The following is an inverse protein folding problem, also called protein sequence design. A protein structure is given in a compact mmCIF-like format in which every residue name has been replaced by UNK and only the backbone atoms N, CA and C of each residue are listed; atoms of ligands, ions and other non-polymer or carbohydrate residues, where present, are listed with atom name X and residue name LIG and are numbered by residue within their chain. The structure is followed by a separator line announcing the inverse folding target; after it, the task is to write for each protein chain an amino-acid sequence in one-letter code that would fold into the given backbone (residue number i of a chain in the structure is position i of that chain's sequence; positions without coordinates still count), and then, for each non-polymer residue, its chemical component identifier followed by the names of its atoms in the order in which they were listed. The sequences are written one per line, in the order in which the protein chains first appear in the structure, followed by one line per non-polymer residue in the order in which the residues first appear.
data_IF_014395403201
#
_entry.id   IF_014395403201
#
_cell.length_a   1.000
_cell.length_b   1.000
_cell.length_c   1.000
_cell.angle_alpha   90.00
_cell.angle_beta   90.00
_cell.angle_gamma   90.00
#
_symmetry.space_group_name_H-M   'P 1'
#
loop_
_entity.id
_entity.type
_entity.pdbx_description
1 polymer ?
#
# COMPACT_ATOMS: atom_id res chain seq x y z
N UNK A 1 -11.37 -72.63 -4.97
CA UNK A 1 -10.76 -71.80 -5.46
C UNK A 1 -11.31 -69.85 -5.06
N UNK A 2 -11.04 -69.83 -3.84
CA UNK A 2 -12.46 -68.49 -3.49
C UNK A 2 -10.92 -67.23 -4.04
N UNK A 3 -11.31 -66.44 -4.97
CA UNK A 3 -10.60 -65.27 -5.37
C UNK A 3 -11.38 -64.03 -3.99
N UNK A 4 -9.98 -63.88 -3.80
CA UNK A 4 -10.44 -62.03 -3.09
C UNK A 4 -9.73 -60.96 -4.01
N UNK A 5 -10.61 -60.21 -3.64
CA UNK A 5 -10.88 -59.33 -4.67
C UNK A 5 -10.74 -58.10 -3.53
N UNK A 6 -9.24 -57.53 -3.34
CA UNK A 6 -8.35 -56.51 -2.53
C UNK A 6 -9.23 -54.94 -3.39
N UNK A 7 -10.21 -54.06 -3.02
CA UNK A 7 -10.37 -53.35 -3.28
C UNK A 7 -9.31 -51.96 -2.77
N UNK A 8 -8.59 -51.33 -3.07
CA UNK A 8 -7.76 -50.45 -2.69
C UNK A 8 -8.36 -48.75 -3.03
N UNK A 9 -8.73 -48.88 -1.85
CA UNK A 9 -9.48 -47.11 -2.03
C UNK A 9 -8.12 -46.57 -1.67
N UNK A 10 -8.08 -45.15 -2.88
CA UNK A 10 -7.06 -44.76 -2.82
C UNK A 10 -8.14 -43.58 -2.29
N UNK A 11 -7.40 -42.89 -1.42
CA UNK A 11 -7.91 -41.46 -0.67
C UNK A 11 -7.03 -40.47 -1.69
N UNK A 12 -7.31 -39.52 -2.28
CA UNK A 12 -7.48 -38.89 -3.16
C UNK A 12 -7.30 -37.73 -1.93
N UNK A 13 -6.03 -37.14 -0.91
CA UNK A 13 -6.32 -36.12 -0.06
C UNK A 13 -6.40 -34.83 -0.94
N UNK A 14 -7.68 -34.20 -1.37
CA UNK A 14 -7.34 -32.68 -1.54
C UNK A 14 -6.86 -31.89 -0.64
N UNK A 15 -5.55 -31.61 -0.84
CA UNK A 15 -5.22 -30.36 -0.17
C UNK A 15 -5.99 -28.99 -0.41
N UNK A 16 -7.05 -28.95 0.71
CA UNK A 16 -7.72 -27.77 1.11
C UNK A 16 -6.71 -26.48 1.44
N UNK A 17 -5.77 -26.47 0.28
CA UNK A 17 -4.97 -24.95 0.70
C UNK A 17 -5.69 -23.93 0.69
N UNK A 18 -5.45 -23.33 1.92
CA UNK A 18 -6.37 -22.00 2.00
C UNK A 18 -5.71 -21.35 1.84
N UNK A 19 -6.57 -20.38 0.47
CA UNK A 19 -6.13 -19.40 -0.29
C UNK A 19 -6.26 -18.45 0.55
N UNK A 20 -4.82 -18.01 1.70
CA UNK A 20 -4.67 -16.68 2.05
C UNK A 20 -4.62 -15.69 0.95
N UNK A 21 -5.82 -14.99 0.52
CA UNK A 21 -5.82 -14.15 -0.37
C UNK A 21 -5.25 -12.73 0.41
N UNK A 22 -4.06 -12.34 -0.18
CA UNK A 22 -3.18 -11.40 -0.64
C UNK A 22 -3.41 -10.03 -1.44
N UNK A 23 -2.45 -9.53 -1.89
CA UNK A 23 -2.30 -9.29 -3.11
C UNK A 23 -2.30 -10.05 -3.96
N UNK A 24 -3.79 -10.30 -4.64
CA UNK A 24 -3.99 -11.40 -5.42
C UNK A 24 -2.87 -11.68 -6.49
N UNK A 25 -2.40 -12.72 -6.70
CA UNK A 25 -1.48 -13.07 -7.70
C UNK A 25 -0.39 -12.98 -6.95
N UNK A 26 0.02 -12.46 -5.88
CA UNK A 26 1.51 -11.74 -5.29
C UNK A 26 2.31 -13.27 -4.50
N UNK A 27 3.54 -12.33 -4.38
CA UNK A 27 4.25 -13.43 -3.40
C UNK A 27 5.17 -12.65 -2.38
N UNK A 28 5.86 -13.50 -1.03
CA UNK A 28 6.27 -12.50 -0.46
C UNK A 28 7.20 -11.72 -0.66
N UNK A 29 6.95 -10.56 -0.18
CA UNK A 29 8.79 -9.66 -0.43
C UNK A 29 9.51 -10.18 0.12
N UNK A 30 10.58 -10.73 -0.80
CA UNK A 30 12.09 -10.95 0.39
C UNK A 30 12.70 -9.84 1.23
N UNK A 31 13.69 -9.25 0.83
CA UNK A 31 14.04 -8.06 1.67
C UNK A 31 14.02 -6.72 0.78
N UNK A 32 13.15 -6.81 -0.38
CA UNK A 32 12.51 -5.30 -0.65
C UNK A 32 11.53 -5.09 0.16
N UNK A 33 11.02 -3.96 -0.20
CA UNK A 33 9.84 -3.08 0.71
C UNK A 33 10.35 -3.20 2.35
N UNK A 34 11.08 -3.19 2.93
CA UNK A 34 11.37 -3.29 4.28
C UNK A 34 10.97 -1.81 4.59
N UNK A 35 11.03 -0.69 4.22
CA UNK A 35 10.74 0.83 4.30
C UNK A 35 9.27 0.99 4.54
N UNK A 36 8.27 -0.47 3.86
CA UNK A 36 6.87 -0.21 4.09
C UNK A 36 6.17 -0.56 5.54
N UNK A 37 5.45 0.11 6.22
CA UNK A 37 4.45 1.01 7.06
C UNK A 37 3.72 0.47 7.61
N UNK A 38 3.17 -0.14 8.35
CA UNK A 38 1.89 -0.66 8.97
C UNK A 38 1.17 0.92 9.65
N UNK A 39 -0.28 1.12 9.50
CA UNK A 39 -0.96 2.53 9.78
C UNK A 39 -2.31 2.01 10.33
N UNK A 40 -2.96 2.14 11.43
CA UNK A 40 -3.72 1.78 12.81
C UNK A 40 -5.00 2.43 13.04
N UNK A 41 -6.13 2.77 12.27
CA UNK A 41 -6.78 3.37 12.91
C UNK A 41 -7.65 2.86 13.81
N UNK A 42 -7.64 3.03 15.75
CA UNK A 42 -8.26 2.04 16.68
C UNK A 42 -10.12 2.65 16.47
N UNK A 43 -10.38 4.00 15.92
CA UNK A 43 -11.56 4.51 15.74
C UNK A 43 -11.90 3.97 14.55
N UNK A 44 -11.49 4.13 13.06
CA UNK A 44 -12.09 3.54 12.21
C UNK A 44 -12.21 1.87 12.20
N UNK A 45 -10.99 1.39 12.88
CA UNK A 45 -10.70 -0.06 12.57
C UNK A 45 -10.29 0.04 11.42
N UNK A 46 -9.61 0.73 10.93
CA UNK A 46 -8.98 0.52 9.80
C UNK A 46 -7.51 0.16 9.29
N UNK A 47 -6.70 -0.93 8.56
CA UNK A 47 -4.99 -0.58 8.39
C UNK A 47 -5.42 -0.06 7.03
N UNK A 48 -3.91 0.36 6.84
CA UNK A 48 -3.48 0.72 5.90
C UNK A 48 -1.84 0.52 5.75
N UNK A 49 -1.51 0.61 4.68
CA UNK A 49 0.22 0.96 4.54
C UNK A 49 0.17 2.26 4.29
N UNK A 50 2.01 2.28 4.30
CA UNK A 50 2.60 3.24 4.17
C UNK A 50 3.90 3.60 4.23
N UNK A 51 5.14 4.14 3.61
CA UNK A 51 6.63 4.23 2.93
C UNK A 51 6.71 4.80 3.67
N UNK A 52 8.16 4.69 4.56
CA UNK A 52 9.42 5.12 5.00
C UNK A 52 10.07 6.03 4.07
N UNK A 53 9.98 7.32 3.91
CA UNK A 53 10.53 8.59 3.44
C UNK A 53 11.93 9.14 3.51
N UNK A 54 12.03 8.84 4.84
CA UNK A 54 13.45 9.35 5.66
C UNK A 54 13.30 8.86 6.88
N UNK A 55 13.97 8.93 8.25
CA UNK A 55 13.88 8.86 9.24
C UNK A 55 12.90 9.62 10.21
N UNK A 56 12.03 10.34 9.46
CA UNK A 56 11.25 11.41 10.05
C UNK A 56 9.64 10.95 9.52
N UNK A 57 9.81 10.69 8.20
CA UNK A 57 8.68 11.19 7.45
C UNK A 57 8.13 10.14 6.57
N UNK A 58 6.80 9.64 6.67
CA UNK A 58 5.92 8.73 5.61
C UNK A 58 5.15 9.33 4.95
N UNK A 59 4.72 8.57 3.88
CA UNK A 59 3.85 8.49 2.75
C UNK A 59 2.73 7.69 3.05
N UNK A 60 1.55 8.03 3.10
CA UNK A 60 0.61 7.64 2.90
C UNK A 60 -0.76 7.72 2.47
N UNK A 61 -2.04 7.46 1.83
CA UNK A 61 -3.59 8.05 1.72
C UNK A 61 -4.10 8.37 2.95
N UNK A 62 -4.84 9.57 2.21
CA UNK A 62 -5.14 10.92 3.37
C UNK A 62 -6.81 10.00 3.88
N UNK A 63 -7.04 9.00 2.98
CA UNK A 63 -8.16 8.46 3.86
C UNK A 63 -7.76 7.76 5.10
N UNK A 64 -6.57 7.16 4.82
CA UNK A 64 -5.91 6.48 6.15
C UNK A 64 -6.00 7.26 7.42
N UNK A 65 -6.13 8.87 7.76
CA UNK A 65 -5.43 9.95 8.51
C UNK A 65 -6.77 9.50 9.37
N UNK A 66 -6.45 10.10 10.36
CA UNK A 66 -7.18 9.80 11.78
C UNK A 66 -6.76 11.17 12.89
N UNK A 67 -8.17 11.17 14.10
CA UNK A 67 -7.39 11.72 14.91
C UNK A 67 -6.14 11.00 15.84
N UNK A 68 -5.87 10.27 15.64
CA UNK A 68 -5.00 9.08 16.39
C UNK A 68 -4.61 7.74 15.18
N UNK A 69 -3.72 7.71 15.09
CA UNK A 69 -3.19 6.84 14.55
C UNK A 69 -2.14 6.11 15.22
N UNK A 70 -1.96 4.73 15.40
CA UNK A 70 -0.52 3.67 15.67
C UNK A 70 0.01 3.60 14.03
N UNK A 71 1.36 3.75 14.05
CA UNK A 71 1.96 3.81 12.68
C UNK A 71 2.96 3.01 13.45
N UNK A 72 3.65 1.73 12.74
CA UNK A 72 4.58 1.13 13.18
C UNK A 72 5.53 1.08 12.17
N UNK A 73 6.69 1.29 12.52
CA UNK A 73 8.05 1.06 11.00
C UNK A 73 8.49 -0.31 11.80
N UNK A 74 9.64 -0.26 10.98
CA UNK A 74 10.71 -1.41 11.24
C UNK A 74 9.82 -3.10 11.22
N UNK A 75 8.65 -3.28 10.95
CA UNK A 75 8.39 -4.91 11.14
C UNK A 75 8.71 -5.62 9.70
N UNK A 76 8.91 -5.04 8.82
CA UNK A 76 9.56 -5.83 8.10
C UNK A 76 10.88 -6.59 7.73
N UNK A 77 11.11 -5.21 8.66
CA UNK A 77 13.22 -5.18 8.76
C UNK A 77 13.60 -6.12 9.61
N UNK A 78 13.32 -6.08 10.57
CA UNK A 78 13.64 -6.91 11.93
C UNK A 78 13.10 -6.56 13.14
N UNK A 79 12.02 -7.55 13.62
CA UNK A 79 11.65 -7.18 15.18
C UNK A 79 12.27 -6.51 16.28
N UNK A 80 13.52 -6.66 16.46
CA UNK A 80 14.24 -5.59 17.04
C UNK A 80 14.42 -4.18 16.85
N UNK A 81 13.96 -3.97 15.60
CA UNK A 81 13.69 -2.45 15.13
C UNK A 81 12.27 -1.90 15.22
N UNK A 82 11.30 -3.01 15.02
CA UNK A 82 9.97 -2.61 15.31
C UNK A 82 9.72 -1.54 16.16
N UNK A 83 9.12 -0.46 15.93
CA UNK A 83 8.69 0.34 16.26
C UNK A 83 7.43 1.09 16.35
N UNK A 84 6.33 1.33 17.56
CA UNK A 84 4.52 1.99 17.09
C UNK A 84 4.90 3.02 17.82
N UNK A 85 4.65 4.32 16.85
CA UNK A 85 4.59 5.48 17.81
C UNK A 85 2.52 6.00 17.67
N UNK A 86 1.92 6.52 18.32
CA UNK A 86 0.75 6.83 18.29
C UNK A 86 1.25 8.64 17.33
N UNK A 87 0.44 8.64 16.85
CA UNK A 87 0.75 10.17 15.70
C UNK A 87 -0.80 10.93 15.66
N UNK A 88 -0.79 12.41 16.00
CA UNK A 88 -1.99 13.10 16.19
C UNK A 88 -1.93 13.99 15.10
N UNK A 89 -3.18 14.16 15.03
CA UNK A 89 -3.53 15.03 13.85
C UNK A 89 -2.58 15.93 13.13
N UNK A 90 -2.11 16.66 13.88
CA UNK A 90 -1.14 18.09 13.73
C UNK A 90 0.06 17.75 13.56
N UNK A 91 0.14 16.01 13.22
CA UNK A 91 1.59 15.41 12.34
C UNK A 91 1.20 14.68 10.76
N UNK A 92 -0.22 14.99 10.44
CA UNK A 92 -0.69 14.90 9.61
C UNK A 92 -0.97 16.05 8.36
N UNK A 93 -0.27 15.78 7.33
CA UNK A 93 -0.43 17.15 6.43
C UNK A 93 -0.84 16.32 5.34
N UNK A 94 -1.99 16.75 5.02
CA UNK A 94 -2.61 16.46 3.26
C UNK A 94 -3.04 17.32 2.33
N UNK A 95 -2.44 16.90 1.14
CA UNK A 95 -2.46 17.50 0.36
C UNK A 95 -3.53 18.39 0.57
N UNK A 96 -3.53 19.71 -0.59
CA UNK A 96 -4.79 21.17 -0.72
C UNK A 96 -4.59 21.73 -1.88
N UNK A 97 -5.88 21.97 -2.50
CA UNK A 97 -5.44 23.08 -3.49
C UNK A 97 -5.92 24.04 -3.25
N UNK A 98 -5.75 25.35 -3.74
CA UNK A 98 -5.99 26.34 -3.27
C UNK A 98 -7.67 26.88 -3.16
N UNK A 99 -8.33 25.89 -3.92
CA UNK A 99 -9.43 26.51 -3.05
C UNK A 99 -9.67 25.19 -1.99
N UNK A 100 -8.84 24.70 -1.41
CA UNK A 100 -9.41 23.90 0.08
C UNK A 100 -9.23 22.40 -0.30
N UNK A 101 -9.67 22.18 -1.41
CA UNK A 101 -10.04 20.88 -1.78
C UNK A 101 -8.97 19.87 -1.87
N UNK A 102 -9.18 18.18 -0.85
CA UNK A 102 -7.85 17.72 -0.48
C UNK A 102 -7.90 16.59 -1.24
N UNK A 103 -6.49 15.88 -1.26
CA UNK A 103 -6.51 14.82 -2.38
C UNK A 103 -5.82 13.88 -1.64
N UNK A 104 -6.24 12.70 -2.01
CA UNK A 104 -5.63 11.19 -0.85
C UNK A 104 -4.38 11.05 -1.27
N UNK A 105 -3.49 11.93 -0.72
CA UNK A 105 -1.88 11.55 -0.14
C UNK A 105 -2.01 12.36 0.95
N UNK A 106 -1.47 11.88 2.37
CA UNK A 106 -0.59 12.48 3.64
C UNK A 106 0.76 12.09 3.69
N UNK A 107 1.41 13.36 4.18
CA UNK A 107 2.29 13.22 5.22
C UNK A 107 2.33 13.22 6.15
N UNK A 108 3.04 12.30 7.12
CA UNK A 108 2.86 12.20 8.70
C UNK A 108 4.61 12.29 9.17
N UNK A 109 4.76 12.83 10.05
CA UNK A 109 6.08 13.30 10.75
C UNK A 109 5.92 12.29 11.77
N UNK A 110 6.57 11.89 12.29
CA UNK A 110 6.72 10.66 13.13
C UNK A 110 7.41 11.56 14.08
N UNK A 111 6.64 11.25 15.83
CA UNK A 111 7.21 12.26 17.23
C UNK A 111 8.65 11.45 17.36
N UNK A 112 9.12 10.72 17.17
CA UNK A 112 10.55 10.20 17.01
C UNK A 112 11.33 9.94 15.97
N UNK A 113 12.49 9.96 15.68
CA UNK A 113 13.03 9.27 14.33
C UNK A 113 13.18 7.85 14.41
N UNK A 114 13.09 7.37 13.52
CA UNK A 114 12.85 5.70 13.13
C UNK A 114 14.53 5.84 13.35
N UNK A 115 15.28 4.67 13.12
CA UNK A 115 16.29 3.87 13.36
C UNK A 115 17.11 4.57 11.97
N UNK A 116 18.39 5.03 12.07
CA UNK A 116 18.88 5.25 10.03
C UNK A 116 19.37 4.32 9.58
N UNK A 117 19.20 2.88 10.31
CA UNK A 117 19.57 1.92 9.67
C UNK A 117 17.94 0.94 8.98
N UNK A 118 17.16 1.71 9.09
CA UNK A 118 15.55 1.02 8.22
C UNK A 118 15.92 1.47 6.97
N UNK A 119 15.77 1.00 6.31
CA UNK A 119 15.37 1.21 4.33
C UNK A 119 14.33 1.91 4.18
N UNK A 120 14.67 3.43 3.60
CA UNK A 120 13.84 3.85 3.15
C UNK A 120 12.94 3.74 1.86
N UNK A 121 12.07 4.53 1.44
CA UNK A 121 11.95 4.47 -0.59
C UNK A 121 12.43 6.16 -0.98
N UNK A 122 13.42 5.76 -2.03
CA UNK A 122 13.47 6.92 -2.90
C UNK A 122 12.53 7.75 -3.48
N UNK A 123 12.15 8.89 -3.58
CA UNK A 123 11.42 9.34 -4.25
C UNK A 123 12.20 9.56 -5.59
N UNK A 124 11.10 10.02 -6.83
CA UNK A 124 11.63 10.36 -8.28
C UNK A 124 12.33 11.91 -8.37
N UNK A 125 13.04 12.21 -9.19
CA UNK A 125 13.35 12.99 -9.73
C UNK A 125 12.11 14.33 -9.71
N UNK A 126 12.45 15.79 -9.20
CA UNK A 126 11.81 16.56 -9.00
C UNK A 126 11.21 16.52 -10.33
N UNK A 127 12.02 16.70 -11.16
CA UNK A 127 11.24 16.73 -12.77
C UNK A 127 10.60 15.97 -13.68
N UNK A 128 10.12 14.35 -12.39
CA UNK A 128 10.12 13.25 -13.21
C UNK A 128 8.66 13.14 -14.08
N UNK A 129 8.41 12.22 -14.50
CA UNK A 129 7.04 11.64 -15.65
C UNK A 129 6.79 10.59 -15.37
N UNK A 130 5.42 10.61 -14.80
CA UNK A 130 4.92 9.45 -14.91
C UNK A 130 4.89 7.83 -15.87
N UNK A 131 5.37 6.66 -15.20
CA UNK A 131 5.80 5.77 -16.15
C UNK A 131 4.17 5.62 -17.47
N UNK A 132 4.83 5.18 -18.30
CA UNK A 132 4.15 5.25 -19.67
C UNK A 132 3.23 4.36 -19.65
N UNK A 133 2.10 3.90 -20.29
CA UNK A 133 0.99 2.35 -20.47
C UNK A 133 1.74 1.17 -20.57
N UNK A 134 1.40 0.13 -20.30
CA UNK A 134 2.33 -1.19 -20.71
C UNK A 134 3.57 -1.36 -19.81
N UNK A 135 3.90 0.03 -19.10
CA UNK A 135 4.99 -0.13 -17.75
C UNK A 135 4.76 -0.99 -17.17
N UNK A 136 5.56 -1.96 -16.49
CA UNK A 136 5.62 -2.78 -15.53
C UNK A 136 6.09 -1.83 -14.10
N UNK A 137 5.18 -2.13 -13.23
CA UNK A 137 5.29 -1.75 -11.95
C UNK A 137 5.28 -2.40 -10.66
N UNK A 138 5.77 -2.24 -9.57
CA UNK A 138 6.01 -3.36 -8.79
C UNK A 138 4.46 -2.53 -7.37
N UNK A 139 3.92 -3.58 -7.06
CA UNK A 139 3.02 -2.88 -6.16
C UNK A 139 3.20 -3.95 -4.74
N UNK A 140 3.24 -3.76 -3.74
CA UNK A 140 3.35 -4.08 -2.22
C UNK A 140 2.72 -4.06 -1.39
N UNK A 141 2.19 -4.53 -0.12
CA UNK A 141 1.06 -4.31 0.38
C UNK A 141 1.09 -5.59 1.68
N UNK A 142 0.24 -5.29 2.89
CA UNK A 142 -0.04 -6.69 3.65
C UNK A 142 -1.61 -6.15 3.80
N UNK A 143 -2.30 -5.96 1.97
CA UNK A 143 -3.88 -6.23 2.67
C UNK A 143 -4.54 -7.80 2.96
N UNK A 144 -5.65 -7.08 3.87
CA UNK A 144 -6.07 -8.69 4.40
C UNK A 144 -7.25 -9.48 3.30
N UNK A 145 -7.03 -11.19 3.12
CA UNK A 145 -8.09 -11.61 2.60
C UNK A 145 -9.88 -10.96 2.72
N UNK A 146 -10.44 -11.28 2.12
CA UNK A 146 -11.88 -10.66 1.69
C UNK A 146 -13.01 -11.06 2.87
N UNK A 147 -12.31 -11.84 3.99
CA UNK A 147 -13.23 -12.59 4.76
C UNK A 147 -13.04 -11.91 6.45
N UNK A 148 -11.97 -10.52 6.63
CA UNK A 148 -11.16 -10.45 7.83
C UNK A 148 -11.06 -8.93 7.49
N UNK A 149 -11.94 -8.11 7.77
CA UNK A 149 -11.43 -6.68 8.10
C UNK A 149 -11.02 -6.23 9.44
N UNK A 150 -10.52 -7.30 10.08
CA UNK A 150 -9.75 -6.59 11.34
C UNK A 150 -8.59 -7.40 11.13
N UNK A 151 -7.85 -8.09 10.20
CA UNK A 151 -6.26 -8.63 10.21
C UNK A 151 -5.44 -8.27 8.78
N UNK A 152 -4.56 -7.71 9.04
CA UNK A 152 -3.12 -7.37 8.15
C UNK A 152 -2.73 -8.93 7.96
N UNK A 153 -2.49 -8.95 6.57
CA UNK A 153 -1.40 -9.91 6.23
C UNK A 153 -0.56 -10.09 7.06
N UNK A 154 0.18 -11.76 7.91
CA UNK A 154 1.67 -11.78 8.62
C UNK A 154 2.50 -11.11 7.55
N UNK A 155 2.66 -11.34 6.46
CA UNK A 155 3.92 -11.40 5.36
C UNK A 155 3.19 -10.01 4.46
N UNK A 156 4.07 -9.07 4.08
CA UNK A 156 4.13 -8.58 3.39
C UNK A 156 4.47 -8.84 1.56
N UNK A 157 3.28 -8.85 0.82
CA UNK A 157 3.18 -9.04 -0.20
C UNK A 157 3.42 -8.71 -1.57
N UNK A 158 4.38 -9.02 -2.50
CA UNK A 158 4.95 -7.79 -4.10
C UNK A 158 4.11 -8.55 -5.13
N UNK A 159 3.70 -8.64 -5.82
CA UNK A 159 2.82 -8.20 -7.24
C UNK A 159 3.70 -7.15 -8.44
N UNK A 160 4.08 -7.85 -9.75
CA UNK A 160 4.35 -7.00 -10.47
C UNK A 160 3.00 -6.91 -11.27
N UNK A 161 2.45 -5.68 -12.04
CA UNK A 161 1.37 -5.32 -12.42
C UNK A 161 1.94 -4.21 -13.68
N UNK A 162 1.06 -4.15 -14.45
CA UNK A 162 1.11 -2.95 -15.65
C UNK A 162 0.21 -1.60 -15.42
N UNK A 163 1.09 -0.79 -16.20
CA UNK A 163 0.80 0.92 -16.32
C UNK A 163 -0.78 0.45 -17.20
N UNK A 164 -1.83 1.16 -16.90
CA UNK A 164 -3.18 0.85 -18.04
C UNK A 164 -3.84 2.54 -17.58
N UNK A 165 -4.94 2.59 -18.64
CA UNK A 165 -5.81 3.66 -18.54
C UNK A 165 -6.78 3.59 -17.49
N UNK A 166 -7.12 4.18 -16.56
CA UNK A 166 -8.50 4.21 -15.95
C UNK A 166 -9.32 4.07 -16.58
N UNK A 167 -10.38 3.59 -15.96
CA UNK A 167 -11.85 3.84 -16.33
C UNK A 167 -12.56 4.88 -15.80
N UNK A 168 -13.77 5.22 -16.01
CA UNK A 168 -14.57 6.69 -15.37
C UNK A 168 -14.90 6.23 -13.84
N UNK A 169 -14.70 4.93 -13.52
CA UNK A 169 -15.23 4.39 -12.45
C UNK A 169 -13.97 3.94 -11.09
N UNK A 170 -12.13 4.34 -12.01
CA UNK A 170 -11.38 4.11 -11.11
C UNK A 170 -10.98 5.30 -10.75
N UNK A 171 -11.56 5.47 -9.79
CA UNK A 171 -11.19 7.03 -8.74
C UNK A 171 -10.97 6.23 -7.67
N UNK A 172 -10.25 7.61 -6.22
CA UNK A 172 -10.31 7.46 -5.07
C UNK A 172 -11.50 7.97 -4.48
N UNK A 173 -11.71 7.96 -2.80
CA UNK A 173 -12.99 8.10 -2.35
C UNK A 173 -13.30 9.50 -2.57
N UNK A 174 -14.33 9.57 -2.88
CA UNK A 174 -15.20 10.82 -3.61
C UNK A 174 -14.99 12.11 -2.93
N UNK A 175 -14.65 12.10 -1.59
CA UNK A 175 -14.24 13.00 -0.72
C UNK A 175 -13.21 13.79 -1.46
N UNK A 176 -12.05 13.21 -1.98
CA UNK A 176 -11.06 13.67 -2.38
C UNK A 176 -10.63 13.96 -3.91
N UNK A 177 -10.17 14.81 -4.23
CA UNK A 177 -10.34 15.55 -5.45
C UNK A 177 -9.26 14.91 -6.32
N UNK A 178 -9.34 14.19 -7.58
CA UNK A 178 -8.85 13.39 -8.49
C UNK A 178 -9.33 13.68 -9.59
N UNK A 179 -8.28 13.64 -10.83
CA UNK A 179 -8.41 13.88 -12.23
C UNK A 179 -7.47 13.34 -13.15
N UNK A 180 -7.45 13.08 -14.15
CA UNK A 180 -6.14 12.18 -15.26
C UNK A 180 -5.05 12.80 -14.66
N UNK A 181 -4.61 14.19 -13.87
CA UNK A 181 -3.09 14.48 -14.11
C UNK A 181 -2.35 14.45 -12.50
N UNK A 182 -3.65 13.70 -11.52
CA UNK A 182 -3.27 13.56 -10.32
C UNK A 182 -3.38 11.67 -10.32
N UNK A 183 -3.98 11.32 -11.07
CA UNK A 183 -4.58 9.72 -10.88
C UNK A 183 -4.01 8.54 -11.88
N UNK A 184 -3.58 7.48 -11.36
CA UNK A 184 -2.91 6.83 -12.11
C UNK A 184 -3.60 5.04 -12.02
N UNK A 185 -3.59 4.19 -12.47
CA UNK A 185 -3.97 2.67 -12.76
C UNK A 185 -3.50 1.93 -13.25
N UNK A 186 -3.24 0.51 -12.58
CA UNK A 186 -2.37 -0.25 -13.37
C UNK A 186 -3.17 -1.54 -13.16
N UNK A 187 -3.37 -2.33 -14.32
CA UNK A 187 -4.09 -3.68 -14.27
C UNK A 187 -3.19 -4.63 -15.02
N UNK A 188 -3.28 -6.18 -13.92
CA UNK A 188 -2.78 -7.50 -14.66
C UNK A 188 -3.76 -8.26 -14.07
N UNK A 189 -4.26 -8.95 -15.00
CA UNK A 189 -5.10 -10.61 -14.67
C UNK A 189 -4.65 -11.09 -13.06
N UNK A 190 -5.52 -11.20 -12.69
CA UNK A 190 -5.10 -11.71 -11.29
C UNK A 190 -4.45 -10.69 -10.50
N UNK A 191 -4.04 -9.74 -10.22
CA UNK A 191 -3.00 -8.69 -9.31
C UNK A 191 -4.16 -7.87 -9.27
N UNK A 192 -4.61 -7.87 -8.04
CA UNK A 192 -5.99 -6.70 -6.88
C UNK A 192 -5.62 -6.36 -5.82
N UNK A 193 -5.56 -5.08 -5.50
CA UNK A 193 -5.15 -4.26 -4.21
C UNK A 193 -6.73 -4.79 -3.29
N UNK A 194 -6.19 -5.48 -2.55
CA UNK A 194 -7.23 -5.55 -0.85
C UNK A 194 -7.25 -4.45 0.10
N UNK A 195 -8.23 -4.77 0.65
CA UNK A 195 -8.26 -4.18 2.23
C UNK A 195 -6.89 -3.65 3.03
N UNK A 196 -6.48 -2.92 3.16
CA UNK A 196 -5.28 -2.92 3.98
C UNK A 196 -4.01 -2.52 2.65
N UNK A 197 -3.87 -2.63 1.68
CA UNK A 197 -2.56 -2.10 1.02
C UNK A 197 -2.98 -0.52 0.58
N UNK A 198 -4.34 0.14 0.66
CA UNK A 198 -4.22 1.58 0.46
C UNK A 198 -3.22 2.39 1.09
N UNK A 199 -2.88 3.31 0.98
CA UNK A 199 -1.34 4.03 1.16
C UNK A 199 0.19 3.25 0.89
N UNK A 200 -0.28 1.65 0.04
CA UNK A 200 1.19 1.43 0.30
C UNK A 200 2.08 1.69 -1.11
N UNK A 201 3.38 1.68 -1.12
CA UNK A 201 3.79 2.10 -2.41
C UNK A 201 3.80 1.39 -3.50
N UNK A 202 3.62 1.95 -4.96
CA UNK A 202 3.94 1.61 -6.30
C UNK A 202 5.56 2.11 -6.87
N UNK A 203 6.42 0.71 -6.96
CA UNK A 203 7.40 1.21 -7.30
C UNK A 203 7.73 0.97 -8.94
N UNK A 204 8.29 1.69 -9.53
CA UNK A 204 8.95 1.98 -11.55
C UNK A 204 10.64 2.38 -10.65
N UNK A 205 10.81 1.05 -11.52
CA UNK A 205 12.69 1.26 -11.18
C UNK A 205 13.03 1.57 -10.00
N UNK A 206 12.84 1.04 -8.94
CA UNK A 206 13.09 1.06 -7.54
C UNK A 206 12.81 2.57 -7.03
N UNK A 207 11.97 3.07 -7.38
CA UNK A 207 11.57 4.56 -6.97
C UNK A 207 9.93 4.58 -6.79
N UNK A 208 9.97 5.40 -6.07
CA UNK A 208 8.26 5.51 -5.34
C UNK A 208 7.74 6.40 -6.49
N UNK A 209 6.98 5.98 -7.55
CA UNK A 209 5.95 6.69 -7.89
C UNK A 209 4.54 6.71 -7.82
N UNK A 210 4.17 5.70 -7.13
CA UNK A 210 2.44 5.90 -7.00
C UNK A 210 2.55 5.36 -5.26
N UNK A 211 1.10 6.29 -4.90
CA UNK A 211 0.58 4.91 -3.93
C UNK A 211 -0.39 4.45 -4.03
N UNK A 212 -0.79 3.95 -3.44
CA UNK A 212 -2.36 3.18 -3.68
C UNK A 212 -3.11 3.65 -3.20
N UNK A 213 -4.63 4.09 -3.90
CA UNK A 213 -5.81 4.98 -3.10
C UNK A 213 -6.86 4.39 -3.17
N UNK A 214 -7.30 2.62 -4.01
CA UNK A 214 -7.99 2.09 -4.09
C UNK A 214 -8.45 2.06 -2.74
N UNK A 215 -9.52 1.65 -1.88
CA UNK A 215 -10.25 1.14 -0.58
C UNK A 215 -11.06 0.15 -0.82
N UNK A 216 -11.09 -0.88 -1.32
CA UNK A 216 -12.03 -1.93 -1.23
C UNK A 216 -12.72 -2.49 -0.21
N UNK A 217 -14.01 -2.28 0.14
CA UNK A 217 -14.32 -2.56 1.38
C UNK A 217 -15.23 -4.21 1.46
N UNK A 218 -15.16 -4.80 0.34
CA UNK A 218 -15.63 -5.99 0.20
C UNK A 218 -15.05 -7.14 -0.94
N UNK A 219 -14.68 -6.45 -1.85
CA UNK A 219 -14.07 -7.09 -2.64
C UNK A 219 -12.52 -6.19 -3.33
N UNK A 220 -11.44 -7.03 -3.47
CA UNK A 220 -10.35 -6.43 -4.22
C UNK A 220 -10.58 -5.96 -5.34
N UNK A 221 -9.60 -4.56 -5.55
CA UNK A 221 -10.11 -3.97 -6.58
C UNK A 221 -8.80 -4.03 -8.04
N UNK A 222 -9.62 -4.40 -9.02
CA UNK A 222 -8.29 -4.54 -10.42
C UNK A 222 -9.28 -3.72 -11.12
N UNK A 223 -8.68 -2.79 -11.91
CA UNK A 223 -6.85 -1.90 -12.04
C UNK A 223 -6.95 -1.15 -10.61
N UNK A 224 -5.72 -1.36 -10.13
CA UNK A 224 -5.47 -0.87 -9.03
C UNK A 224 -5.17 0.69 -9.12
N UNK A 225 -5.72 1.40 -8.27
CA UNK A 225 -6.53 2.99 -8.87
C UNK A 225 -4.42 3.68 -7.41
N UNK A 226 -3.61 4.27 -8.39
CA UNK A 226 -2.81 5.23 -6.84
C UNK A 226 -2.83 6.50 -7.89
N UNK A 227 -2.52 7.55 -7.03
CA UNK A 227 -2.07 8.98 -6.93
C UNK A 227 0.16 8.84 -7.63
N UNK A 228 0.02 9.74 -8.33
CA UNK A 228 1.01 10.32 -9.28
C UNK A 228 1.96 11.04 -7.98
N UNK A 229 3.00 10.34 -8.09
CA UNK A 229 4.08 11.04 -7.19
C UNK A 229 4.60 11.94 -7.51
N UNK A 230 5.08 11.99 -9.47
CA UNK A 230 5.58 13.04 -10.17
C UNK A 230 4.42 14.64 -9.60
N UNK A 231 3.61 14.22 -9.76
CA UNK A 231 2.70 15.40 -9.36
C UNK A 231 2.82 15.99 -8.07
N UNK A 232 2.77 15.30 -7.19
CA UNK A 232 2.82 15.56 -5.29
C UNK A 232 4.43 15.88 -5.17
N UNK A 233 5.47 15.61 -6.26
CA UNK A 233 6.87 15.95 -5.42
C UNK A 233 7.51 16.92 -5.04
N UNK A 234 6.94 18.09 -5.46
CA UNK A 234 7.46 19.66 -4.97
C UNK A 234 6.83 19.83 -3.79
N UNK A 235 5.44 19.59 -3.73
CA UNK A 235 4.35 19.45 -2.34
C UNK A 235 5.62 18.52 -1.33
N UNK A 236 5.43 17.62 -1.65
CA UNK A 236 6.28 16.58 -0.39
C UNK A 236 7.51 16.78 -0.10
N UNK A 237 8.42 18.06 -0.47
CA UNK A 237 10.12 18.49 -0.91
C UNK A 237 9.43 19.78 0.12
N UNK A 238 8.72 20.69 -0.27
CA UNK A 238 8.18 21.49 0.32
C UNK A 238 7.81 21.13 2.36
N UNK A 239 7.03 20.21 2.38
CA UNK A 239 6.14 20.14 3.50
C UNK A 239 7.36 19.38 4.64
N UNK A 240 8.07 18.71 3.96
CA UNK A 240 9.33 18.01 4.71
C UNK A 240 10.42 19.15 5.20
N UNK A 241 10.40 20.14 4.29
CA UNK A 241 11.62 21.13 4.75
C UNK A 241 11.00 22.64 6.00
N UNK A 242 9.95 22.43 5.59
CA UNK A 242 9.04 23.27 6.25
C UNK A 242 8.94 23.05 7.81
N UNK A 243 8.74 21.36 7.91
CA UNK A 243 8.84 21.08 9.05
C UNK A 243 9.83 20.26 9.74
N UNK A 244 11.13 20.73 9.96
CA UNK A 244 12.13 20.22 10.06
C UNK A 244 12.00 19.93 11.68
#
# INVERSE_FOLDING_TARGET
MKLCLVFTLVFAGAALGAIEKRILGSKKCKKDRQYHVEIKSDQKKTFCGGSLLNTQWIITAAHCGEQLLKVTVGENYSIFKKRTQTIETKQQFVFKEEDGLPHDILLIKLNKPASAKLPTVSLPPEECTRPEQSQQVQVGGKGAAKTSKDKSAWWLMCANTEMSTCGDNDKPDSKYHSDEATTMCAFKAGVESCYGDAGSAVEYKGLLYGIIVSNPTDKCANPIVMLDICFYRKWIDKIMKENI
#
